data_IF_163137681258
#
_entry.id   IF_163137681258
#
_cell.length_a   1.000
_cell.length_b   1.000
_cell.length_c   1.000
_cell.angle_alpha   90.00
_cell.angle_beta   90.00
_cell.angle_gamma   90.00
#
_symmetry.space_group_name_H-M   'P 1'
#
loop_
_entity.id
_entity.type
_entity.pdbx_description
1 polymer ?
#
# COMPACT_ATOMS: atom_id res chain seq x y z
N UNK A 1 5.96 -0.54 -67.13
CA UNK A 1 5.42 -1.03 -65.53
C UNK A 1 6.15 -0.89 -64.91
N UNK A 2 5.33 0.21 -63.67
CA UNK A 2 5.60 0.61 -62.73
C UNK A 2 5.93 -0.43 -61.93
N UNK A 3 7.12 -0.21 -60.76
CA UNK A 3 6.57 -0.20 -59.41
C UNK A 3 8.29 -0.17 -58.87
N UNK A 4 8.19 0.98 -57.57
CA UNK A 4 9.72 0.99 -57.11
C UNK A 4 10.09 -0.35 -55.87
N UNK A 5 11.15 -0.40 -55.95
CA UNK A 5 11.57 -1.53 -54.95
C UNK A 5 12.82 -0.75 -53.61
N UNK A 6 11.77 0.15 -52.60
CA UNK A 6 12.17 1.01 -51.61
C UNK A 6 12.15 0.00 -50.25
N UNK A 7 13.53 -0.46 -49.70
CA UNK A 7 13.93 -1.25 -48.26
C UNK A 7 13.43 0.05 -47.57
N UNK A 8 11.84 -0.50 -47.20
CA UNK A 8 11.40 -0.11 -45.48
C UNK A 8 11.82 -0.05 -44.06
N UNK A 9 13.05 1.10 -44.30
CA UNK A 9 13.61 0.78 -42.95
C UNK A 9 12.58 1.24 -41.65
N UNK A 10 12.17 0.03 -41.40
CA UNK A 10 11.53 -0.53 -39.95
C UNK A 10 12.35 0.30 -39.20
N UNK A 11 12.22 1.54 -38.61
CA UNK A 11 12.85 2.40 -37.16
C UNK A 11 11.76 1.48 -36.24
N UNK A 12 12.03 0.50 -35.39
CA UNK A 12 11.29 0.15 -34.30
C UNK A 12 11.67 1.47 -33.41
N UNK A 13 10.71 2.07 -33.34
CA UNK A 13 11.20 3.17 -31.99
C UNK A 13 11.02 2.30 -31.09
N UNK A 14 12.04 2.31 -30.02
CA UNK A 14 11.75 1.77 -28.85
C UNK A 14 11.15 3.04 -28.33
N UNK A 15 9.29 2.80 -27.64
CA UNK A 15 8.67 3.44 -26.73
C UNK A 15 9.80 4.01 -25.46
N UNK A 16 10.01 4.92 -25.62
CA UNK A 16 11.23 5.59 -24.42
C UNK A 16 9.98 5.15 -23.10
N UNK A 17 10.57 4.22 -21.97
CA UNK A 17 9.51 4.06 -20.63
C UNK A 17 9.23 5.18 -19.93
N UNK A 18 7.90 5.82 -20.36
CA UNK A 18 7.32 6.65 -19.33
C UNK A 18 8.33 6.83 -17.80
N UNK A 19 8.79 7.68 -17.95
CA UNK A 19 9.29 8.49 -16.95
C UNK A 19 8.41 9.02 -15.95
N UNK A 20 7.52 8.46 -14.88
CA UNK A 20 6.96 9.31 -14.02
C UNK A 20 7.86 9.65 -13.04
N UNK A 21 6.99 10.84 -12.49
CA UNK A 21 7.57 11.80 -10.97
C UNK A 21 6.89 11.21 -9.79
N UNK A 22 8.03 11.05 -8.91
CA UNK A 22 7.43 11.06 -7.72
C UNK A 22 5.72 11.49 -7.33
N UNK A 23 5.74 12.60 -7.65
CA UNK A 23 4.31 13.28 -7.26
C UNK A 23 3.33 12.42 -8.07
N UNK A 24 3.30 12.06 -9.26
CA UNK A 24 2.38 11.01 -10.07
C UNK A 24 2.24 9.79 -9.75
N UNK A 25 3.34 9.69 -8.96
CA UNK A 25 3.58 7.94 -8.34
C UNK A 25 2.40 8.02 -7.29
N UNK A 26 2.77 8.96 -5.97
CA UNK A 26 1.87 9.25 -5.21
C UNK A 26 0.93 9.19 -5.17
N UNK A 27 -0.30 10.11 -6.91
CA UNK A 27 -1.12 10.35 -6.85
C UNK A 27 -2.00 9.30 -7.29
N UNK A 28 -1.35 8.30 -8.20
CA UNK A 28 -1.64 7.23 -8.53
C UNK A 28 -2.19 5.92 -7.91
N UNK A 29 -0.94 6.02 -6.76
CA UNK A 29 -1.54 4.97 -5.61
C UNK A 29 -2.80 5.40 -4.51
N UNK A 30 -2.78 6.60 -4.47
CA UNK A 30 -3.95 7.26 -3.55
C UNK A 30 -4.93 6.98 -4.39
N UNK A 31 -4.86 7.49 -5.77
CA UNK A 31 -6.18 7.31 -6.68
C UNK A 31 -6.71 5.76 -6.54
N UNK A 32 -5.72 4.40 -6.46
CA UNK A 32 -5.87 3.07 -6.89
C UNK A 32 -6.59 2.65 -5.28
N UNK A 33 -5.88 3.18 -3.88
CA UNK A 33 -6.26 2.86 -2.90
C UNK A 33 -7.62 3.42 -2.60
N UNK A 34 -8.43 4.32 -2.97
CA UNK A 34 -9.67 5.34 -2.71
C UNK A 34 -10.81 4.34 -4.45
N UNK A 35 -9.79 4.19 -5.54
CA UNK A 35 -11.25 3.22 -6.39
C UNK A 35 -11.43 2.38 -6.21
N UNK A 36 -11.49 1.06 -4.97
CA UNK A 36 -11.99 -0.04 -4.77
C UNK A 36 -12.07 -0.60 -5.31
N UNK A 37 -11.62 -0.96 -6.58
CA UNK A 37 -11.13 -1.68 -7.53
C UNK A 37 -9.90 -2.86 -7.46
N UNK A 38 -9.66 -3.93 -8.46
CA UNK A 38 -8.35 -4.53 -8.26
C UNK A 38 -7.62 -4.02 -9.29
N UNK A 39 -6.47 -4.04 -8.74
CA UNK A 39 -5.46 -3.48 -9.39
C UNK A 39 -5.37 -3.51 -10.93
N UNK A 40 -5.43 -5.36 -11.53
CA UNK A 40 -5.54 -5.69 -12.39
C UNK A 40 -6.51 -4.22 -13.30
N UNK A 41 -7.75 -3.97 -12.78
CA UNK A 41 -8.52 -3.14 -13.48
C UNK A 41 -8.13 -2.01 -13.55
N UNK A 42 -8.01 -1.36 -12.97
CA UNK A 42 -7.02 0.06 -12.18
C UNK A 42 -6.53 0.00 -13.25
N UNK A 43 -5.40 -0.60 -13.55
CA UNK A 43 -3.97 -0.59 -14.80
C UNK A 43 -4.59 -0.53 -16.07
N UNK A 44 -5.78 -1.76 -16.34
CA UNK A 44 -6.42 -1.24 -17.63
C UNK A 44 -7.03 0.40 -17.99
N UNK A 45 -7.34 1.32 -17.64
CA UNK A 45 -8.44 2.44 -17.67
C UNK A 45 -7.03 3.42 -18.23
N UNK A 46 -7.54 4.12 -19.25
CA UNK A 46 -6.61 5.13 -20.04
C UNK A 46 -6.58 6.02 -18.91
N UNK A 47 -4.57 6.24 -18.94
CA UNK A 47 -3.88 7.17 -18.23
C UNK A 47 -2.95 6.49 -17.21
N UNK A 48 -3.31 5.48 -16.56
CA UNK A 48 -3.24 4.86 -15.05
C UNK A 48 -1.51 3.99 -16.02
N UNK A 49 -0.81 3.75 -14.86
CA UNK A 49 0.40 3.26 -14.86
C UNK A 49 0.62 1.58 -15.31
N UNK A 50 1.21 1.17 -15.80
CA UNK A 50 1.51 -0.41 -15.91
C UNK A 50 1.17 -1.40 -15.00
N UNK A 51 0.39 -2.48 -14.93
CA UNK A 51 0.52 -3.07 -13.94
C UNK A 51 1.55 -3.69 -13.23
N UNK A 52 2.81 -3.82 -13.98
CA UNK A 52 4.13 -3.91 -13.35
C UNK A 52 4.93 -2.73 -12.44
N UNK A 53 4.33 -1.62 -13.32
CA UNK A 53 4.59 -0.54 -12.50
C UNK A 53 4.00 -0.25 -10.89
N UNK A 54 2.93 -0.25 -11.20
CA UNK A 54 2.11 -0.35 -10.19
C UNK A 54 2.41 -1.01 -8.88
N UNK A 55 2.46 -1.87 -9.33
CA UNK A 55 3.09 -3.48 -8.40
C UNK A 55 4.24 -3.08 -7.56
N UNK A 56 5.34 -2.62 -8.00
CA UNK A 56 6.57 -2.30 -7.59
C UNK A 56 6.77 -1.19 -6.83
N UNK A 57 5.40 0.05 -7.60
CA UNK A 57 5.36 0.85 -6.27
C UNK A 57 4.45 1.30 -5.26
N UNK A 58 3.29 0.20 -4.99
CA UNK A 58 3.03 -0.47 -3.73
C UNK A 58 3.75 -0.88 -2.89
N UNK A 59 4.25 -2.28 -3.65
CA UNK A 59 5.36 -2.78 -2.74
C UNK A 59 6.52 -2.24 -2.38
N UNK A 60 7.01 -1.01 -2.74
CA UNK A 60 8.26 -0.05 -1.84
C UNK A 60 7.39 0.50 -1.12
N UNK A 61 5.95 1.07 -1.31
CA UNK A 61 5.48 1.85 -0.40
C UNK A 61 5.23 1.37 0.87
N UNK A 62 4.99 -0.10 0.75
CA UNK A 62 4.89 -0.41 2.24
C UNK A 62 6.22 -0.90 2.44
N UNK A 63 7.42 -1.26 2.33
CA UNK A 63 8.34 -0.90 2.69
C UNK A 63 9.18 0.16 3.29
N UNK A 64 8.78 0.97 2.52
CA UNK A 64 8.95 2.58 3.00
C UNK A 64 8.35 3.15 4.11
N UNK A 65 7.59 3.00 4.55
CA UNK A 65 6.73 2.95 6.33
C UNK A 65 6.84 1.98 7.52
N UNK A 66 8.46 1.51 6.59
CA UNK A 66 8.79 0.44 8.13
C UNK A 66 10.01 0.76 8.28
N UNK A 67 10.57 2.12 7.82
CA UNK A 67 12.68 2.12 7.44
C UNK A 67 13.04 3.65 8.66
N UNK A 68 12.28 4.27 8.91
CA UNK A 68 12.00 5.19 9.55
C UNK A 68 11.58 5.71 11.17
N UNK A 69 11.62 5.29 12.00
CA UNK A 69 11.14 5.28 13.64
C UNK A 69 10.08 4.39 14.01
N UNK A 70 10.36 3.47 14.56
CA UNK A 70 9.55 2.57 15.65
C UNK A 70 9.85 1.22 15.27
N UNK A 71 10.89 0.76 15.56
CA UNK A 71 11.57 -0.54 15.84
C UNK A 71 11.27 -0.95 17.12
N UNK A 72 10.08 -1.06 17.76
CA UNK A 72 9.53 -2.02 18.92
C UNK A 72 8.31 -2.56 18.81
N UNK A 73 7.70 -3.04 18.44
CA UNK A 73 6.59 -4.39 18.40
C UNK A 73 5.27 -4.07 17.59
N UNK A 74 5.77 -3.82 16.19
CA UNK A 74 4.53 -3.60 15.28
C UNK A 74 4.96 -4.90 14.46
N UNK A 75 6.36 -5.88 14.66
CA UNK A 75 6.35 -7.03 13.79
C UNK A 75 5.67 -8.24 13.90
N UNK A 76 4.62 -7.89 14.83
CA UNK A 76 3.83 -9.22 14.99
C UNK A 76 2.59 -9.13 13.65
N UNK A 77 2.21 -8.24 13.43
CA UNK A 77 0.82 -8.29 12.63
C UNK A 77 1.50 -8.50 11.18
N UNK A 78 2.23 -8.76 10.59
CA UNK A 78 3.30 -8.93 9.16
C UNK A 78 3.52 -10.39 9.20
N UNK A 79 3.34 -11.44 9.84
CA UNK A 79 3.41 -12.48 10.28
C UNK A 79 2.84 -13.47 9.52
N UNK A 80 1.13 -13.11 9.73
CA UNK A 80 0.05 -13.75 9.16
C UNK A 80 -0.15 -13.76 7.63
N UNK A 81 0.36 -12.42 7.15
CA UNK A 81 0.27 -12.64 5.77
C UNK A 81 0.96 -13.51 5.11
N UNK A 82 1.95 -14.16 5.51
CA UNK A 82 1.91 -15.08 4.58
C UNK A 82 1.70 -16.68 5.03
N UNK A 83 0.67 -16.43 5.91
CA UNK A 83 -0.08 -17.78 6.43
C UNK A 83 -1.22 -17.97 5.09
N UNK A 84 -0.93 -19.17 4.99
CA UNK A 84 -2.02 -19.91 3.88
C UNK A 84 -3.43 -19.47 3.58
N UNK A 85 -3.58 -19.63 2.69
CA UNK A 85 -5.39 -18.77 3.02
C UNK A 85 -6.39 -19.80 3.67
N UNK A 86 -7.28 -19.26 4.70
CA UNK A 86 -7.77 -20.21 5.27
C UNK A 86 -8.81 -21.35 4.87
N UNK A 87 -8.91 -22.42 4.90
CA UNK A 87 -9.64 -23.60 4.12
C UNK A 87 -10.52 -23.82 4.24
N UNK A 88 -11.28 -22.96 5.60
CA UNK A 88 -12.89 -23.10 5.62
C UNK A 88 -13.06 -21.33 6.24
N UNK A 89 -14.33 -21.38 5.57
CA UNK A 89 -15.06 -19.43 6.42
C UNK A 89 -15.16 -19.84 7.95
N UNK A 90 -15.15 -21.14 8.92
CA UNK A 90 -15.06 -20.83 10.28
C UNK A 90 -13.50 -20.84 10.35
N UNK A 91 -12.18 -21.01 9.97
CA UNK A 91 -10.88 -20.28 10.00
C UNK A 91 -11.12 -19.05 9.38
N UNK A 92 -11.65 -18.33 8.81
CA UNK A 92 -11.65 -17.13 8.73
C UNK A 92 -12.35 -16.12 9.62
N UNK A 93 -13.74 -16.94 9.86
CA UNK A 93 -14.43 -16.23 11.47
C UNK A 93 -13.18 -16.05 12.69
N UNK A 94 -12.77 -17.12 12.92
CA UNK A 94 -11.52 -17.45 14.16
C UNK A 94 -10.68 -16.27 13.41
N UNK A 95 -9.64 -16.22 12.46
CA UNK A 95 -8.53 -15.45 12.41
C UNK A 95 -9.17 -13.59 12.83
N UNK A 96 -10.30 -13.53 12.19
CA UNK A 96 -10.95 -12.16 12.12
C UNK A 96 -11.55 -11.73 13.66
N UNK A 97 -11.82 -12.67 14.45
CA UNK A 97 -12.27 -12.53 15.78
C UNK A 97 -10.92 -12.29 16.78
N UNK A 98 -9.93 -12.84 16.37
CA UNK A 98 -8.61 -12.91 16.82
C UNK A 98 -8.15 -11.61 16.20
N UNK A 99 -8.20 -10.94 15.33
CA UNK A 99 -7.46 -9.48 14.74
C UNK A 99 -8.82 -8.54 15.52
N UNK A 100 -9.88 -8.88 15.66
CA UNK A 100 -10.52 -7.63 16.62
C UNK A 100 -10.39 -7.84 17.89
N UNK A 101 -9.52 -8.87 18.63
CA UNK A 101 -9.46 -8.68 19.83
C UNK A 101 -8.22 -7.91 20.40
N UNK A 102 -7.17 -8.19 19.05
CA UNK A 102 -5.53 -7.39 19.32
C UNK A 102 -5.98 -6.24 19.18
N UNK A 103 -7.10 -5.92 18.04
CA UNK A 103 -7.33 -4.04 17.63
C UNK A 103 -7.46 -3.76 19.04
N UNK A 104 -9.12 -4.21 19.56
CA UNK A 104 -9.30 -3.74 20.97
C UNK A 104 -8.32 -3.55 21.94
N UNK A 105 -7.49 -4.18 22.39
CA UNK A 105 -6.29 -4.01 22.90
C UNK A 105 -5.91 -3.12 22.81
N UNK A 106 -5.11 -2.86 21.55
CA UNK A 106 -4.24 -1.76 20.97
C UNK A 106 -4.96 -0.67 21.32
N UNK A 107 -6.38 -0.28 20.68
CA UNK A 107 -7.07 0.69 21.26
C UNK A 107 -7.08 1.29 22.46
N UNK A 108 -7.16 0.06 23.80
CA UNK A 108 -7.08 0.59 24.98
C UNK A 108 -6.12 0.84 25.67
N UNK A 109 -4.65 0.47 25.19
CA UNK A 109 -3.27 0.73 25.24
C UNK A 109 -3.67 2.33 24.99
N UNK A 110 -3.66 2.56 23.66
CA UNK A 110 -3.74 3.87 23.24
C UNK A 110 -4.63 5.02 24.22
N UNK A 111 -5.48 4.58 24.64
CA UNK A 111 -6.66 5.58 25.33
C UNK A 111 -6.23 5.47 26.56
N UNK A 112 -5.45 4.50 27.09
CA UNK A 112 -4.42 4.92 28.95
C UNK A 112 -3.52 5.92 28.27
N UNK A 113 -2.56 5.71 27.26
CA UNK A 113 -1.72 6.75 27.02
C UNK A 113 -2.40 8.04 27.01
N UNK A 114 -3.69 8.43 26.33
CA UNK A 114 -4.06 9.75 26.37
C UNK A 114 -4.50 10.02 27.65
N UNK A 115 -5.31 9.76 28.44
CA UNK A 115 -5.53 9.59 29.74
C UNK A 115 -4.26 10.24 30.68
N UNK A 116 -3.51 9.15 30.72
CA UNK A 116 -1.82 9.59 31.31
C UNK A 116 -1.37 10.61 30.88
N UNK A 117 -1.43 11.52 29.84
CA UNK A 117 -0.85 12.80 29.05
C UNK A 117 -1.49 13.41 29.54
N UNK A 118 -2.89 13.52 29.42
CA UNK A 118 -4.33 14.43 29.99
C UNK A 118 -3.57 14.61 31.31
N UNK A 119 -3.58 13.88 32.50
CA UNK A 119 -3.32 14.16 33.42
C UNK A 119 -1.66 14.88 33.87
N UNK A 120 -1.12 14.11 33.40
CA UNK A 120 0.27 14.72 33.35
C UNK A 120 0.41 16.52 33.08
N UNK A 121 -0.49 16.99 32.12
CA UNK A 121 -0.72 18.17 31.86
C UNK A 121 -1.28 19.38 32.99
N UNK A 122 -2.08 18.15 34.01
CA UNK A 122 -2.71 19.05 34.74
C UNK A 122 -2.00 19.54 36.44
N UNK A 123 -1.12 18.19 36.31
CA UNK A 123 0.03 18.76 37.40
C UNK A 123 0.82 19.64 37.44
N UNK A 124 0.59 20.83 36.22
CA UNK A 124 1.24 22.23 36.23
C UNK A 124 0.84 23.71 36.71
N UNK A 125 -0.55 23.44 37.44
CA UNK A 125 -0.74 24.45 37.94
C UNK A 125 -1.82 24.36 39.20
N UNK A 126 -1.15 24.50 40.45
CA UNK A 126 -1.64 25.00 41.87
C UNK A 126 -0.34 25.31 42.58
N UNK A 127 -0.20 26.44 43.24
CA UNK A 127 -1.19 27.68 43.46
C UNK A 127 -0.41 28.88 43.33
#
# INVERSE_FOLDING_TARGET
MSLCDTPVKLIATAKQAKRYSDKERVAAIENFRNSRISLSNFCKQEGNPSYQVMKAWIADSTIASHSKNSATNIGKIDDLAKRTPPKSKDEHIEILYRKLADLRLQMTAIEHEIIKLENETDDGHAP
#
